data_IF_227326907893
#
_entry.id   IF_227326907893
#
_cell.length_a   1.000
_cell.length_b   1.000
_cell.length_c   1.000
_cell.angle_alpha   90.00
_cell.angle_beta   90.00
_cell.angle_gamma   90.00
#
_symmetry.space_group_name_H-M   'P 1'
#
loop_
_entity.id
_entity.type
_entity.pdbx_description
1 polymer ?
#
# COMPACT_ATOMS: atom_id res chain seq x y z
N UNK A 1 15.71 -5.91 -4.53
CA UNK A 1 17.40 -5.76 -4.15
C UNK A 1 17.12 -5.25 -2.46
N UNK A 2 17.85 -5.87 -1.75
CA UNK A 2 18.37 -5.41 -0.33
C UNK A 2 17.87 -4.16 0.13
N UNK A 3 18.76 -2.90 -0.76
CA UNK A 3 18.74 -1.78 -0.55
C UNK A 3 17.37 -0.71 -0.66
N UNK A 4 16.36 -1.80 -1.41
CA UNK A 4 15.17 -0.71 -1.95
C UNK A 4 14.01 -1.50 -1.10
N UNK A 5 14.25 -2.06 -0.07
CA UNK A 5 13.11 -2.65 0.43
C UNK A 5 12.44 -2.06 1.68
N UNK A 6 11.14 -1.73 2.16
CA UNK A 6 10.41 -1.03 2.74
C UNK A 6 9.89 -1.98 3.86
N UNK A 7 10.38 -2.55 4.93
CA UNK A 7 9.96 -3.19 6.01
C UNK A 7 8.41 -2.80 6.13
N UNK A 8 7.33 -3.72 6.97
CA UNK A 8 6.22 -3.18 6.97
C UNK A 8 6.16 -4.04 8.19
N UNK A 9 5.94 -2.86 9.28
CA UNK A 9 5.84 -3.75 11.04
C UNK A 9 4.22 -4.76 10.95
N UNK A 10 3.95 -5.49 11.96
CA UNK A 10 3.41 -6.51 11.93
C UNK A 10 1.81 -6.06 12.31
N UNK A 11 2.30 -4.16 12.81
CA UNK A 11 0.90 -3.58 13.15
C UNK A 11 -0.06 -2.96 11.57
N UNK A 12 0.98 -2.47 10.98
CA UNK A 12 0.63 -1.72 9.23
C UNK A 12 0.46 -3.12 8.38
N UNK A 13 1.09 -4.12 8.97
CA UNK A 13 0.50 -5.61 8.17
C UNK A 13 -1.00 -6.20 8.28
N UNK A 14 -1.50 -5.86 9.85
CA UNK A 14 -2.96 -5.93 10.08
C UNK A 14 -3.65 -5.01 9.32
N UNK A 15 -3.55 -3.77 9.45
CA UNK A 15 -4.14 -2.82 8.64
C UNK A 15 -4.16 -2.98 7.12
N UNK A 16 -3.61 -4.05 6.65
CA UNK A 16 -3.39 -4.26 4.76
C UNK A 16 -2.82 -3.16 4.49
N UNK A 17 -1.48 -2.84 4.98
CA UNK A 17 -1.01 -1.66 4.83
C UNK A 17 0.05 -2.50 2.78
N UNK A 18 0.29 -3.73 3.11
CA UNK A 18 0.44 -4.32 1.71
C UNK A 18 -0.40 -4.82 0.62
N UNK A 19 -1.37 -4.61 0.81
CA UNK A 19 -2.11 -4.40 0.12
C UNK A 19 -2.59 -2.97 -0.74
N UNK A 20 -1.87 -2.26 -1.03
CA UNK A 20 -1.37 -1.54 -1.91
C UNK A 20 -1.92 -0.96 -3.30
N UNK A 21 -2.60 -0.08 -3.70
CA UNK A 21 -2.35 0.16 -5.02
C UNK A 21 -1.08 1.28 -5.74
N UNK A 22 -0.50 1.31 -6.39
CA UNK A 22 0.64 1.93 -6.78
C UNK A 22 0.41 2.49 -8.01
N UNK A 23 0.09 3.68 -8.40
CA UNK A 23 0.52 4.91 -9.86
C UNK A 23 1.44 5.47 -9.39
N UNK A 24 2.22 5.66 -10.04
CA UNK A 24 3.96 6.05 -10.47
C UNK A 24 4.39 6.38 -8.98
N UNK A 25 4.28 7.34 -8.52
CA UNK A 25 4.63 8.01 -7.29
C UNK A 25 3.52 8.08 -6.11
N UNK A 26 2.32 7.61 -6.73
CA UNK A 26 1.47 7.32 -5.75
C UNK A 26 0.91 6.15 -5.28
N UNK A 27 0.81 6.04 -3.71
CA UNK A 27 0.31 4.66 -3.18
C UNK A 27 -1.26 5.03 -2.38
N UNK A 28 -2.03 4.35 -3.03
CA UNK A 28 -3.44 4.05 -1.99
C UNK A 28 -3.89 3.00 -1.37
N UNK A 29 -4.08 3.54 0.24
CA UNK A 29 -4.22 2.07 1.02
C UNK A 29 -4.90 2.19 1.87
N UNK A 30 -5.50 1.17 2.62
CA UNK A 30 -6.41 1.44 3.74
C UNK A 30 -6.16 2.47 5.08
N UNK A 31 -5.15 2.11 5.59
CA UNK A 31 -3.83 2.87 6.74
C UNK A 31 -2.73 2.57 6.84
N UNK A 32 -1.53 3.45 7.03
CA UNK A 32 -0.65 3.33 7.28
C UNK A 32 -0.05 3.75 8.52
N UNK A 33 0.80 3.41 9.16
CA UNK A 33 1.33 3.96 10.41
C UNK A 33 2.01 4.90 10.36
N UNK A 34 2.07 6.20 11.06
CA UNK A 34 3.16 7.43 10.82
C UNK A 34 4.46 6.97 10.44
N UNK A 35 5.00 6.04 11.01
CA UNK A 35 6.38 5.75 10.34
C UNK A 35 6.31 5.31 9.41
N UNK A 36 5.28 4.04 8.81
CA UNK A 36 6.02 3.77 7.73
C UNK A 36 5.14 4.56 6.31
N UNK A 37 4.59 5.83 6.84
CA UNK A 37 4.16 6.75 5.68
C UNK A 37 5.33 7.78 5.38
N UNK A 38 6.00 8.42 6.70
CA UNK A 38 7.37 8.90 6.63
C UNK A 38 8.36 7.99 5.85
N UNK A 39 8.48 6.68 5.96
CA UNK A 39 9.90 6.21 5.46
C UNK A 39 9.57 5.75 3.72
N UNK A 40 8.00 5.79 3.20
CA UNK A 40 7.33 5.81 2.15
C UNK A 40 7.81 7.41 1.38
N UNK A 41 7.31 8.29 2.11
CA UNK A 41 7.74 9.70 1.48
C UNK A 41 9.27 9.96 1.24
N UNK A 42 9.83 9.63 2.39
CA UNK A 42 11.72 9.46 2.04
C UNK A 42 11.57 9.05 0.73
N UNK A 43 11.59 8.12 0.04
CA UNK A 43 12.23 7.74 -0.98
C UNK A 43 10.81 7.62 -2.39
N UNK A 44 10.04 9.16 -2.05
CA UNK A 44 9.62 9.64 -2.83
C UNK A 44 8.05 9.13 -3.26
N UNK A 45 7.21 8.43 -2.78
CA UNK A 45 6.25 8.63 -2.23
C UNK A 45 5.37 9.09 -1.80
N UNK A 46 3.71 9.40 -2.02
CA UNK A 46 2.85 10.11 -2.03
C UNK A 46 1.51 8.86 -1.26
N UNK A 47 1.28 9.01 -0.17
CA UNK A 47 0.50 7.87 0.21
C UNK A 47 -1.07 8.16 0.67
N UNK A 48 -1.71 8.01 -0.33
CA UNK A 48 -3.30 8.21 -0.11
C UNK A 48 -4.45 7.27 0.84
N UNK A 49 -4.60 7.89 1.91
CA UNK A 49 -5.16 6.74 2.59
C UNK A 49 -6.97 7.01 2.23
N UNK A 50 -7.24 5.82 2.28
CA UNK A 50 -8.93 5.89 1.66
C UNK A 50 -9.67 4.87 2.80
N UNK A 51 -10.43 5.36 3.59
CA UNK A 51 -10.76 4.09 4.68
C UNK A 51 -11.35 3.16 3.72
N UNK A 52 -11.21 1.48 3.65
CA UNK A 52 -11.71 0.51 3.72
C UNK A 52 -12.31 -0.41 4.63
N UNK A 53 -12.49 -0.26 5.51
CA UNK A 53 -12.80 -1.21 7.06
C UNK A 53 -13.34 -2.50 6.23
N UNK A 54 -14.87 -1.68 5.76
CA UNK A 54 -15.70 -2.67 5.31
C UNK A 54 -15.18 -4.12 4.38
N UNK A 55 -14.39 -3.30 3.67
CA UNK A 55 -13.54 -4.80 3.12
C UNK A 55 -12.89 -5.31 3.92
N UNK A 56 -11.95 -5.13 4.96
CA UNK A 56 -11.63 -5.67 5.66
C UNK A 56 -11.86 -6.73 6.44
N UNK A 57 -13.29 -6.81 6.51
CA UNK A 57 -14.00 -7.93 7.07
C UNK A 57 -14.17 -8.89 6.11
N UNK A 58 -13.87 -9.03 4.75
CA UNK A 58 -13.90 -9.60 3.77
C UNK A 58 -12.36 -10.20 3.71
N UNK A 59 -11.39 -9.48 4.55
CA UNK A 59 -10.16 -10.00 4.12
C UNK A 59 -9.75 -9.77 2.77
N UNK A 60 -10.09 -7.99 2.19
CA UNK A 60 -9.87 -7.26 1.59
C UNK A 60 -9.46 -6.19 1.61
N UNK A 61 -8.30 -5.62 0.64
CA UNK A 61 -8.20 -4.08 0.65
C UNK A 61 -7.56 -3.23 -0.70
N UNK A 62 -6.97 -2.07 -0.62
CA UNK A 62 -7.27 -1.53 -2.14
C UNK A 62 -6.44 -2.17 -3.38
N UNK A 63 -5.76 -3.07 -3.04
CA UNK A 63 -5.07 -3.79 -4.17
C UNK A 63 -5.85 -5.03 -4.99
N UNK A 64 -6.97 -5.69 -3.79
CA UNK A 64 -7.63 -6.77 -3.75
C UNK A 64 -8.91 -6.23 -4.54
N UNK A 65 -8.89 -4.66 -4.54
CA UNK A 65 -10.41 -4.39 -5.07
C UNK A 65 -9.84 -4.00 -6.56
N UNK A 66 -8.55 -3.95 -7.52
CA UNK A 66 -8.11 -3.78 -8.30
C UNK A 66 -7.33 -4.65 -9.34
N UNK A 67 -7.28 -4.41 -10.49
CA UNK A 67 -6.85 -5.14 -11.35
C UNK A 67 -6.44 -4.24 -12.66
N UNK A 68 -5.13 -4.33 -12.69
CA UNK A 68 -4.01 -3.27 -13.78
C UNK A 68 -4.16 -4.14 -15.05
N UNK A 69 -5.23 -3.39 -15.79
CA UNK A 69 -5.33 -4.94 -17.10
C UNK A 69 -3.64 -3.79 -18.07
N UNK A 70 -2.93 -3.30 -17.85
CA UNK A 70 -2.29 -2.27 -18.35
C UNK A 70 -0.75 -2.58 -18.04
N UNK A 71 -0.02 -3.88 -18.15
CA UNK A 71 1.21 -3.90 -17.87
C UNK A 71 2.15 -4.08 -18.58
N UNK A 72 3.06 -3.82 -19.00
CA UNK A 72 4.66 -3.49 -19.52
C UNK A 72 4.98 -5.06 -19.95
N UNK A 73 4.93 -5.23 -21.74
CA UNK A 73 5.51 -7.05 -21.83
C UNK A 73 6.29 -7.22 -20.93
N UNK A 74 6.44 -8.34 -20.56
CA UNK A 74 7.42 -9.41 -20.00
C UNK A 74 8.38 -9.19 -20.63
#
# INVERSE_FOLDING_TARGET
PHGKRIVVSSEDAGRFACNSVNIEDKLIVNRVSPGLKKNLAKVGFEVIEAPLTEFLKAGGSAKCLTLKLTEPPA
#
